data_IF_934116937381
#
_entry.id   IF_934116937381
#
_cell.length_a   1.000
_cell.length_b   1.000
_cell.length_c   1.000
_cell.angle_alpha   90.00
_cell.angle_beta   90.00
_cell.angle_gamma   90.00
#
_symmetry.space_group_name_H-M   'P 1'
#
loop_
_entity.id
_entity.type
_entity.pdbx_description
1 polymer ?
#
# COMPACT_ATOMS: atom_id res chain seq x y z
N UNK A 1 -13.93 -7.27 20.65
CA UNK A 1 -13.16 -6.22 21.51
C UNK A 1 -13.01 -5.11 20.39
N UNK A 2 -13.62 -3.96 20.91
CA UNK A 2 -13.57 -2.84 19.61
C UNK A 2 -12.27 -2.00 19.11
N UNK A 3 -11.36 -1.64 18.46
CA UNK A 3 -9.99 -1.00 18.09
C UNK A 3 -10.28 0.54 19.44
N UNK A 4 -9.01 0.65 19.74
CA UNK A 4 -8.77 1.51 20.52
C UNK A 4 -9.63 3.15 19.94
N UNK A 5 -10.17 4.25 20.31
CA UNK A 5 -10.69 5.03 20.22
C UNK A 5 -9.66 5.85 19.38
N UNK A 6 -8.76 6.02 19.32
CA UNK A 6 -7.10 6.55 18.51
C UNK A 6 -7.01 5.81 17.41
N UNK A 7 -7.67 4.78 16.90
CA UNK A 7 -7.34 3.87 15.60
C UNK A 7 -9.09 4.12 15.28
N UNK A 8 -10.10 4.33 15.75
CA UNK A 8 -11.09 4.29 15.15
C UNK A 8 -11.84 5.80 13.88
N UNK A 9 -11.33 5.46 13.03
CA UNK A 9 -11.83 6.67 11.64
C UNK A 9 -13.01 6.93 11.64
N UNK A 10 -14.22 5.99 12.17
CA UNK A 10 -15.65 5.96 11.66
C UNK A 10 -16.33 7.19 10.92
N UNK A 11 -15.28 8.13 11.77
CA UNK A 11 -16.29 9.61 11.36
C UNK A 11 -15.74 9.97 9.92
N UNK A 12 -14.65 9.90 9.87
CA UNK A 12 -13.72 10.26 8.51
C UNK A 12 -13.19 9.18 7.90
N UNK A 13 -13.95 7.50 7.71
CA UNK A 13 -12.82 7.19 7.10
C UNK A 13 -12.60 7.37 5.52
N UNK A 14 -13.84 7.99 5.02
CA UNK A 14 -13.60 7.93 3.33
C UNK A 14 -12.53 9.19 3.28
N UNK A 15 -12.19 9.86 3.88
CA UNK A 15 -11.32 11.40 3.90
C UNK A 15 -9.59 9.90 4.08
N UNK A 16 -9.37 9.46 4.92
CA UNK A 16 -8.36 8.75 5.66
C UNK A 16 -7.90 7.86 4.11
N UNK A 17 -9.45 6.91 3.67
CA UNK A 17 -9.44 6.34 2.36
C UNK A 17 -8.87 6.96 1.17
N UNK A 18 -9.61 8.30 0.96
CA UNK A 18 -8.63 8.76 -0.21
C UNK A 18 -7.40 9.23 0.23
N UNK A 19 -7.05 9.26 1.38
CA UNK A 19 -5.09 10.05 1.36
C UNK A 19 -4.63 8.83 1.31
N UNK A 20 -4.85 7.17 1.48
CA UNK A 20 -4.54 6.08 1.04
C UNK A 20 -4.05 5.96 -0.16
N UNK A 21 -5.06 6.05 -1.04
CA UNK A 21 -4.94 6.61 -2.23
C UNK A 21 -4.23 7.47 -3.14
N UNK A 22 -4.07 8.31 -2.58
CA UNK A 22 -3.24 9.91 -2.62
C UNK A 22 -1.68 9.21 -2.16
N UNK A 23 -1.97 8.80 -1.48
CA UNK A 23 -0.46 7.61 -1.16
C UNK A 23 0.04 6.63 -2.20
N UNK A 24 -0.68 5.79 -2.63
CA UNK A 24 -0.30 4.88 -2.99
C UNK A 24 -0.09 4.70 -4.91
N UNK A 25 -0.98 6.22 -4.85
CA UNK A 25 -0.83 7.09 -6.26
C UNK A 25 0.57 7.86 -7.04
N UNK A 26 0.70 8.48 -5.36
CA UNK A 26 2.32 8.69 -5.65
C UNK A 26 3.31 8.21 -5.47
N UNK A 27 3.05 7.03 -4.67
CA UNK A 27 4.18 5.51 -5.16
C UNK A 27 4.40 4.87 -6.36
N UNK A 28 3.02 4.94 -6.82
CA UNK A 28 3.19 3.65 -8.47
C UNK A 28 3.59 5.10 -9.31
N UNK A 29 3.39 6.59 -9.38
CA UNK A 29 4.27 7.68 -10.14
C UNK A 29 5.40 7.64 -10.07
N UNK A 30 5.75 7.52 -8.63
CA UNK A 30 7.32 7.80 -8.26
C UNK A 30 7.48 6.48 -8.87
N UNK A 31 7.78 5.22 -8.67
CA UNK A 31 8.16 4.25 -8.83
C UNK A 31 8.53 3.84 -10.72
N UNK A 32 7.05 4.27 -10.91
CA UNK A 32 7.16 4.67 -12.91
C UNK A 32 7.97 4.87 -13.34
N UNK A 33 8.58 6.23 -12.59
CA UNK A 33 9.05 7.29 -12.98
C UNK A 33 10.88 6.86 -12.79
N UNK A 34 11.09 6.19 -11.52
CA UNK A 34 12.37 5.48 -11.59
C UNK A 34 12.53 4.27 -12.40
N UNK A 35 11.62 3.67 -12.97
CA UNK A 35 11.15 1.91 -13.46
C UNK A 35 11.69 2.78 -14.93
N UNK A 36 11.10 3.45 -15.48
CA UNK A 36 11.51 4.42 -16.97
C UNK A 36 12.97 5.15 -16.76
N UNK A 37 13.84 6.02 -16.00
CA UNK A 37 14.70 6.03 -15.96
C UNK A 37 15.37 5.16 -15.96
N UNK A 38 15.22 4.13 -15.10
CA UNK A 38 16.37 3.08 -15.74
C UNK A 38 15.90 1.99 -16.64
N UNK A 39 15.02 2.09 -17.33
CA UNK A 39 14.90 1.72 -18.49
C UNK A 39 15.88 2.55 -19.63
N UNK A 40 15.95 3.37 -19.43
CA UNK A 40 16.39 4.54 -20.41
C UNK A 40 17.67 4.24 -19.79
N UNK A 41 18.14 4.28 -19.18
CA UNK A 41 19.60 4.50 -18.69
C UNK A 41 20.17 2.81 -18.66
N UNK A 42 19.49 1.57 -18.59
CA UNK A 42 19.91 0.58 -18.95
C UNK A 42 20.78 0.13 -20.35
N UNK A 43 21.03 0.89 -20.81
CA UNK A 43 21.87 0.77 -22.04
C UNK A 43 23.21 1.17 -21.32
N UNK A 44 23.37 1.64 -20.76
CA UNK A 44 24.81 2.85 -20.25
C UNK A 44 25.32 1.40 -19.12
N UNK A 45 24.62 0.51 -18.46
CA UNK A 45 25.07 -0.83 -17.39
C UNK A 45 26.14 -1.87 -18.08
N UNK A 46 26.84 -1.85 -17.30
CA UNK A 46 28.08 -3.29 -17.89
C UNK A 46 26.82 -4.44 -18.11
N UNK A 47 27.45 -5.31 -19.24
CA UNK A 47 26.38 -6.02 -20.26
C UNK A 47 25.96 -6.94 -19.13
N UNK A 48 26.43 -7.50 -18.03
CA UNK A 48 26.52 -8.62 -16.75
C UNK A 48 25.15 -8.15 -16.35
N UNK A 49 24.77 -6.68 -16.39
CA UNK A 49 23.86 -6.78 -15.08
C UNK A 49 22.31 -6.57 -15.61
N UNK A 50 22.58 -6.04 -17.33
CA UNK A 50 21.54 -5.49 -18.03
C UNK A 50 20.36 -6.43 -18.77
N UNK A 51 20.21 -7.80 -18.68
CA UNK A 51 19.08 -8.60 -18.85
C UNK A 51 18.02 -8.83 -17.70
N UNK A 52 18.50 -8.71 -16.66
CA UNK A 52 17.51 -9.11 -15.24
C UNK A 52 17.33 -7.67 -14.60
N UNK A 53 18.05 -6.87 -14.69
CA UNK A 53 17.38 -5.48 -14.36
C UNK A 53 16.68 -5.14 -14.71
N UNK A 54 16.76 -4.66 -16.14
CA UNK A 54 16.16 -3.91 -16.81
C UNK A 54 13.95 -4.32 -16.87
N UNK A 55 14.21 -5.38 -16.78
CA UNK A 55 13.02 -6.47 -16.99
C UNK A 55 11.91 -6.15 -15.58
N UNK A 56 13.13 -6.29 -14.58
CA UNK A 56 12.18 -6.38 -13.13
C UNK A 56 12.23 -5.56 -12.66
N UNK A 57 12.49 -3.81 -12.86
CA UNK A 57 12.65 -3.20 -12.09
C UNK A 57 10.91 -2.11 -12.70
N UNK A 58 11.09 -2.32 -14.59
CA UNK A 58 10.03 -2.45 -15.11
C UNK A 58 8.67 -2.90 -14.31
N UNK A 59 8.72 -4.76 -14.99
CA UNK A 59 7.70 -5.21 -13.96
C UNK A 59 7.21 -4.62 -12.59
N UNK A 60 7.81 -4.57 -11.95
CA UNK A 60 7.70 -3.71 -10.76
C UNK A 60 7.26 -2.42 -10.59
N UNK A 61 7.52 -1.73 -11.47
CA UNK A 61 6.18 -0.67 -11.20
C UNK A 61 5.06 -0.69 -12.33
N UNK A 62 5.08 -1.48 -13.04
CA UNK A 62 3.50 -2.18 -13.83
C UNK A 62 2.81 -2.48 -12.44
N UNK A 63 3.27 -3.58 -11.79
CA UNK A 63 2.27 -4.13 -10.96
C UNK A 63 2.15 -3.61 -10.01
N UNK A 64 3.23 -2.10 -9.27
CA UNK A 64 2.68 -1.32 -8.39
C UNK A 64 0.87 -0.17 -9.25
N UNK A 65 1.56 0.30 -10.52
CA UNK A 65 0.72 0.97 -11.00
C UNK A 65 -0.59 0.20 -10.97
N UNK A 66 -0.91 -1.11 -11.65
CA UNK A 66 -2.14 -2.16 -11.28
C UNK A 66 -2.57 -1.92 -9.60
N UNK A 67 -2.08 -1.99 -9.00
CA UNK A 67 -2.40 -2.08 -7.32
C UNK A 67 -3.14 -0.75 -7.17
N UNK A 68 -2.38 0.03 -7.35
CA UNK A 68 -3.19 1.36 -7.02
C UNK A 68 -3.96 1.68 -7.57
N UNK A 69 -4.40 1.44 -9.13
CA UNK A 69 -5.80 1.45 -9.93
C UNK A 69 -6.96 0.43 -9.19
N UNK A 70 -6.26 -1.12 -8.56
CA UNK A 70 -6.98 -1.63 -7.92
C UNK A 70 -7.97 -1.11 -6.88
N UNK A 71 -6.78 -0.19 -6.06
CA UNK A 71 -7.17 0.40 -4.79
C UNK A 71 -8.11 1.61 -5.40
N UNK A 72 -8.02 2.49 -6.00
CA UNK A 72 -9.33 3.18 -6.75
C UNK A 72 -10.14 2.58 -7.08
N UNK A 73 -10.33 1.66 -8.00
CA UNK A 73 -11.60 0.50 -8.24
C UNK A 73 -12.60 0.25 -7.21
N UNK A 74 -11.95 -0.51 -6.29
CA UNK A 74 -12.21 -0.77 -4.81
C UNK A 74 -12.98 -0.06 -3.91
N UNK A 75 -12.38 1.22 -4.03
CA UNK A 75 -12.47 2.91 -3.37
C UNK A 75 -13.81 3.16 -4.01
N UNK A 76 -13.97 3.47 -5.65
CA UNK A 76 -14.85 4.32 -6.20
C UNK A 76 -16.00 3.36 -6.12
N UNK A 77 -16.04 1.70 -6.81
CA UNK A 77 -17.38 1.11 -6.84
C UNK A 77 -17.80 0.31 -5.87
N UNK A 78 -16.83 0.80 -4.65
CA UNK A 78 -17.06 -0.28 -3.30
C UNK A 78 -16.87 -1.92 -3.50
N UNK A 79 -16.47 -1.90 -4.47
CA UNK A 79 -16.04 -3.56 -5.04
C UNK A 79 -15.33 -4.55 -4.08
N UNK A 80 -16.10 -5.51 -3.44
CA UNK A 80 -15.31 -6.02 -1.93
C UNK A 80 -14.20 -7.32 -2.63
N UNK A 81 -14.28 -7.68 -3.83
CA UNK A 81 -12.75 -8.39 -4.37
C UNK A 81 -11.73 -7.70 -4.36
N UNK A 82 -11.81 -6.10 -5.29
CA UNK A 82 -10.66 -5.69 -5.37
C UNK A 82 -9.84 -5.43 -4.12
N UNK A 83 -10.73 -4.75 -3.13
CA UNK A 83 -10.36 -4.97 -1.91
C UNK A 83 -9.54 -5.97 -1.04
N UNK A 84 -9.92 -6.81 -1.00
CA UNK A 84 -9.77 -8.25 -0.35
C UNK A 84 -8.69 -8.47 -1.00
N UNK A 85 -8.48 -8.87 -2.36
CA UNK A 85 -6.71 -8.77 -3.03
C UNK A 85 -6.25 -7.85 -2.63
N UNK A 86 -6.23 -6.68 -2.78
CA UNK A 86 -5.55 -5.69 -2.24
C UNK A 86 -5.02 -5.56 -0.44
N UNK A 87 -5.52 -6.08 0.11
CA UNK A 87 -5.62 -6.14 2.00
C UNK A 87 -4.07 -7.44 1.48
N UNK A 88 -4.35 -8.57 1.33
CA UNK A 88 -3.91 -9.79 1.18
C UNK A 88 -2.69 -9.09 0.53
N UNK A 89 -1.82 -8.54 -0.51
CA UNK A 89 -1.04 -7.73 -1.15
C UNK A 89 0.04 -7.23 -0.04
N UNK A 90 -0.95 -6.19 0.65
CA UNK A 90 -0.38 -5.30 1.72
C UNK A 90 0.02 -6.79 2.84
N UNK A 91 -0.40 -7.21 3.47
CA UNK A 91 -0.07 -8.51 4.14
C UNK A 91 1.09 -9.05 3.88
N UNK A 92 1.29 -9.37 2.58
CA UNK A 92 2.39 -10.23 2.24
C UNK A 92 3.66 -9.78 2.16
N UNK A 93 3.41 -7.72 1.77
CA UNK A 93 5.03 -6.95 1.37
C UNK A 93 5.14 -6.14 3.69
N UNK A 94 4.01 -6.66 4.56
CA UNK A 94 4.70 -6.48 5.58
C UNK A 94 5.34 -7.25 6.23
N UNK A 95 4.74 -9.35 5.31
CA UNK A 95 5.65 -10.15 6.01
C UNK A 95 7.39 -9.82 5.49
N UNK A 96 6.99 -9.64 4.21
CA UNK A 96 8.62 -9.34 3.57
C UNK A 96 9.33 -8.32 4.66
N UNK A 97 8.77 -6.99 4.42
CA UNK A 97 9.54 -6.14 5.30
C UNK A 97 9.89 -6.72 6.93
N UNK A 98 9.13 -7.27 7.60
CA UNK A 98 9.59 -7.84 8.98
C UNK A 98 10.61 -8.87 8.76
N UNK A 99 10.89 -9.30 7.99
CA UNK A 99 11.78 -10.70 7.66
C UNK A 99 13.08 -9.49 7.02
N UNK A 100 13.11 -8.44 6.57
CA UNK A 100 14.10 -7.36 6.19
C UNK A 100 14.80 -7.21 7.48
N UNK A 101 13.75 -6.46 8.12
CA UNK A 101 14.16 -6.06 9.57
C UNK A 101 14.73 -6.30 10.35
N UNK A 102 14.81 -7.97 10.52
CA UNK A 102 15.43 -8.79 11.01
C UNK A 102 17.58 -8.72 10.50
N UNK A 103 16.81 -8.79 9.04
CA UNK A 103 18.27 -8.80 8.42
C UNK A 103 18.78 -7.92 8.85
N UNK A 104 18.66 -6.73 8.60
CA UNK A 104 19.48 -5.32 9.14
C UNK A 104 19.16 -5.35 10.44
N UNK A 105 18.38 -5.79 11.80
CA UNK A 105 19.13 -5.51 13.09
C UNK A 105 20.27 -6.68 13.51
N UNK A 106 20.77 -7.93 12.95
CA UNK A 106 21.08 -8.57 12.47
C UNK A 106 22.65 -7.72 12.43
N UNK A 107 23.03 -7.10 11.28
CA UNK A 107 23.82 -6.30 10.68
C UNK A 107 24.34 -5.16 10.89
N UNK A 108 23.74 -4.77 12.29
CA UNK A 108 23.78 -3.41 13.17
C UNK A 108 23.80 -1.68 12.51
N UNK A 109 22.77 -2.06 10.80
CA UNK A 109 22.43 -0.92 10.27
C UNK A 109 21.51 -0.11 11.42
N UNK A 110 21.97 0.78 11.98
CA UNK A 110 20.78 2.05 12.79
C UNK A 110 20.06 2.31 11.15
N UNK A 111 20.46 3.09 10.72
CA UNK A 111 20.15 4.04 9.66
C UNK A 111 19.06 3.28 9.02
N UNK A 112 19.31 2.06 8.19
CA UNK A 112 18.67 1.14 7.95
C UNK A 112 17.63 0.15 8.30
N UNK A 113 17.58 0.31 9.85
CA UNK A 113 16.43 -0.83 10.22
C UNK A 113 15.76 0.67 10.86
N UNK A 114 15.67 1.81 11.03
CA UNK A 114 15.01 3.28 11.09
C UNK A 114 13.97 3.28 9.72
N UNK A 115 14.89 3.57 8.39
CA UNK A 115 14.01 3.13 7.14
C UNK A 115 12.59 1.87 6.88
N UNK A 116 13.27 1.22 7.12
CA UNK A 116 12.44 -0.08 7.05
C UNK A 116 10.90 0.26 8.67
N UNK A 117 11.50 0.26 9.97
CA UNK A 117 10.30 0.60 10.12
C UNK A 117 9.87 1.73 9.97
N UNK A 118 9.95 2.34 9.22
CA UNK A 118 9.19 4.07 9.38
C UNK A 118 8.15 3.27 7.76
N UNK A 119 8.57 2.87 6.98
CA UNK A 119 8.04 2.01 5.77
C UNK A 119 6.77 0.77 6.24
N UNK A 120 7.16 0.29 7.66
CA UNK A 120 6.41 -0.71 8.30
C UNK A 120 4.83 0.08 8.65
N UNK A 121 5.80 0.87 9.57
CA UNK A 121 4.43 2.29 10.17
C UNK A 121 3.39 2.29 8.98
N UNK A 122 4.01 2.63 7.84
CA UNK A 122 3.17 3.19 6.60
C UNK A 122 2.68 2.58 6.40
N UNK A 123 2.64 1.11 6.14
CA UNK A 123 1.89 0.12 4.94
C UNK A 123 0.92 -0.93 6.46
N UNK A 124 1.46 -0.46 7.66
CA UNK A 124 0.19 -0.90 8.62
C UNK A 124 -0.56 0.13 8.43
N UNK A 125 -0.70 1.91 8.74
CA UNK A 125 -1.41 2.51 8.79
C UNK A 125 -2.45 2.29 7.26
N UNK A 126 -2.17 2.70 6.46
CA UNK A 126 -2.74 1.73 4.92
C UNK A 126 -3.73 0.33 5.28
N UNK A 127 -3.02 -0.59 5.62
CA UNK A 127 -3.58 -1.71 5.89
C UNK A 127 -4.94 -1.61 6.85
N UNK A 128 -4.75 -1.01 8.25
CA UNK A 128 -5.76 -0.52 9.06
C UNK A 128 -6.75 0.50 8.21
N UNK A 129 -6.77 1.31 7.57
CA UNK A 129 -7.76 2.23 6.38
C UNK A 129 -8.07 0.90 5.98
N UNK A 130 -7.36 0.42 5.02
CA UNK A 130 -8.49 -0.97 3.92
C UNK A 130 -9.18 -1.85 4.69
N UNK A 131 -9.25 -2.16 6.17
CA UNK A 131 -9.57 -2.85 6.84
C UNK A 131 -10.94 -2.13 7.44
N UNK A 132 -10.99 -1.09 8.00
CA UNK A 132 -11.94 -0.10 8.20
C UNK A 132 -12.66 0.60 6.74
N UNK A 133 -12.42 0.56 6.13
CA UNK A 133 -12.49 0.89 4.49
C UNK A 133 -13.54 -0.21 4.23
N UNK A 134 -12.79 -1.50 4.34
CA UNK A 134 -13.82 -2.95 4.28
C UNK A 134 -15.17 -2.69 4.91
N UNK A 135 -14.44 -2.80 6.34
CA UNK A 135 -15.98 -2.74 7.60
C UNK A 135 -16.90 -2.50 6.91
N UNK A 136 -16.89 -0.70 6.93
CA UNK A 136 -17.93 0.09 6.62
C UNK A 136 -18.67 -0.06 4.90
N UNK A 137 -18.39 -0.89 4.37
CA UNK A 137 -18.70 -1.89 2.98
C UNK A 137 -19.23 -2.64 3.12
N UNK A 138 -19.13 -3.26 4.56
CA UNK A 138 -19.59 -4.68 4.81
C UNK A 138 -21.04 -4.25 5.56
N UNK A 139 -21.31 -2.96 6.28
CA UNK A 139 -22.06 -2.70 7.26
C UNK A 139 -23.20 -2.25 5.91
N UNK A 140 -24.42 -2.55 5.29
CA UNK A 140 -25.62 -1.83 4.75
C UNK A 140 -25.55 -0.87 5.55
N UNK A 141 -25.87 0.64 5.52
CA UNK A 141 -26.20 1.59 5.34
C UNK A 141 -27.29 1.32 6.66
N UNK A 142 -27.17 0.97 8.19
CA UNK A 142 -28.11 1.44 8.94
C UNK A 142 -28.70 2.82 8.56
N UNK A 143 -30.34 2.08 7.92
CA UNK A 143 -31.32 3.27 7.80
C UNK A 143 -30.71 4.28 9.08
N UNK A 144 -30.37 5.49 8.53
CA UNK A 144 -30.96 6.58 10.36
C UNK A 144 -32.04 6.56 9.99
N UNK A 145 -32.03 6.02 10.89
CA UNK A 145 -33.10 5.84 11.88
C UNK A 145 -33.48 7.73 12.31
N UNK A 146 -33.76 8.46 11.35
CA UNK A 146 -34.88 9.81 11.78
C UNK A 146 -35.94 9.43 12.21
N UNK A 147 -36.32 8.92 12.99
CA UNK A 147 -37.48 9.33 13.96
C UNK A 147 -36.85 9.82 14.99
N UNK A 148 -36.61 10.97 15.28
CA UNK A 148 -37.01 11.59 16.34
C UNK A 148 -37.95 12.78 15.91
N UNK A 149 -38.95 12.39 16.44
CA UNK A 149 -40.43 13.43 16.83
C UNK A 149 -40.33 14.76 16.30
#
# INVERSE_FOLDING_TARGET
>A
MGLPQYFNFTDNIRTHAMFVGVMLSRDAILTLIVSVAWFLEADNFPDDMKPSFKGSVFVVGIVNTLFALLYWIGYLKRKRWCITVFIGFISVAIAIQSIGLVGAIVKLYLLTACTILTVLSINGYVLLVTLELRRTNFEPTKPQLANCV
#
